data_IF_244479071440
#
_entry.id   IF_244479071440
#
_cell.length_a   1.000
_cell.length_b   1.000
_cell.length_c   1.000
_cell.angle_alpha   90.00
_cell.angle_beta   90.00
_cell.angle_gamma   90.00
#
_symmetry.space_group_name_H-M   'P 1'
#
loop_
_entity.id
_entity.type
_entity.pdbx_description
1 polymer ?
#
# COMPACT_ATOMS: atom_id res chain seq x y z
N UNK A 1 -2.59 17.35 -2.21
CA UNK A 1 -1.40 16.80 -2.67
C UNK A 1 -0.28 16.64 -2.01
N UNK A 2 0.72 15.40 -1.44
CA UNK A 2 1.25 15.46 -0.54
C UNK A 2 2.41 14.60 -1.04
N UNK A 3 4.06 14.79 -1.40
CA UNK A 3 4.84 13.17 -1.01
C UNK A 3 5.29 12.96 0.20
N UNK A 4 5.21 11.88 0.64
CA UNK A 4 5.60 11.58 2.38
C UNK A 4 7.10 11.70 2.41
N UNK A 5 7.09 12.38 3.58
CA UNK A 5 8.01 12.33 3.78
C UNK A 5 9.02 11.20 5.03
N UNK A 6 8.34 10.64 5.79
CA UNK A 6 8.39 9.73 6.90
C UNK A 6 7.47 9.01 7.51
N UNK A 7 7.26 7.76 7.78
CA UNK A 7 6.43 7.46 8.57
C UNK A 7 6.84 7.21 9.74
N UNK A 8 5.66 6.95 11.17
CA UNK A 8 5.47 7.27 12.10
C UNK A 8 4.07 6.75 12.83
N UNK A 9 4.02 6.33 14.21
CA UNK A 9 2.66 6.25 14.69
C UNK A 9 1.99 7.42 15.01
N UNK A 10 1.04 7.25 14.42
CA UNK A 10 -0.02 8.87 15.26
C UNK A 10 -0.04 8.54 16.70
N UNK A 11 -0.50 9.41 17.13
CA UNK A 11 -1.00 10.10 19.08
C UNK A 11 -2.01 10.18 19.01
N UNK A 12 -2.98 10.57 17.86
CA UNK A 12 -4.22 11.22 17.80
C UNK A 12 -5.02 9.84 17.56
N UNK A 13 -6.33 10.14 18.31
CA UNK A 13 -7.54 9.35 17.94
C UNK A 13 -8.04 9.02 16.76
N UNK A 14 -7.93 7.86 15.91
CA UNK A 14 -8.55 8.07 14.70
C UNK A 14 -9.63 7.03 14.71
N UNK A 15 -10.88 7.28 13.96
CA UNK A 15 -12.11 6.67 13.79
C UNK A 15 -12.12 6.06 12.01
N UNK A 16 -12.77 4.84 12.06
CA UNK A 16 -12.91 4.66 11.13
C UNK A 16 -13.83 5.45 9.69
N UNK A 17 -13.35 5.70 8.70
CA UNK A 17 -14.22 6.44 7.57
C UNK A 17 -15.41 6.15 7.46
N UNK A 18 -16.53 6.54 6.82
CA UNK A 18 -18.08 6.25 6.99
C UNK A 18 -18.23 6.47 5.20
N UNK A 19 -17.20 6.30 5.05
CA UNK A 19 -17.58 5.80 3.09
C UNK A 19 -15.99 5.60 2.59
N UNK A 20 -16.13 4.40 1.31
CA UNK A 20 -14.82 4.04 0.76
C UNK A 20 -14.67 4.65 -0.54
N UNK A 21 -13.82 4.82 -0.90
CA UNK A 21 -12.90 5.97 -2.36
C UNK A 21 -11.86 5.14 -3.39
N UNK A 22 -12.47 5.13 -4.25
CA UNK A 22 -11.83 4.61 -5.73
C UNK A 22 -9.99 5.23 -5.24
N UNK A 23 -9.23 4.53 -5.42
CA UNK A 23 -7.52 4.73 -5.69
C UNK A 23 -6.76 4.00 -6.41
N UNK A 24 -6.44 5.04 -7.73
CA UNK A 24 -5.57 5.04 -9.01
C UNK A 24 -4.40 5.20 -7.83
N UNK A 25 -3.19 4.39 -8.92
CA UNK A 25 -1.86 4.52 -8.73
C UNK A 25 -1.08 4.43 -10.26
N UNK A 26 -0.17 5.60 -9.99
CA UNK A 26 1.00 5.61 -11.05
C UNK A 26 1.93 5.63 -11.47
N UNK A 27 2.84 5.35 -11.50
CA UNK A 27 4.30 5.27 -11.24
C UNK A 27 4.87 6.63 -12.37
N UNK A 28 5.89 7.28 -11.45
CA UNK A 28 6.20 8.76 -12.27
C UNK A 28 7.55 9.03 -11.77
N UNK A 29 8.48 9.56 -13.00
CA UNK A 29 9.68 9.39 -13.02
C UNK A 29 10.05 10.59 -11.62
N UNK A 30 11.17 10.33 -10.40
CA UNK A 30 11.77 11.62 -9.56
C UNK A 30 12.77 12.15 -10.10
N UNK A 31 13.14 12.55 -9.16
CA UNK A 31 14.84 13.26 -9.50
C UNK A 31 15.80 12.15 -9.47
N UNK A 32 17.05 12.24 -9.91
CA UNK A 32 18.22 11.02 -10.05
C UNK A 32 17.42 9.98 -10.61
N UNK A 33 16.86 9.71 -11.46
CA UNK A 33 15.91 8.79 -11.75
C UNK A 33 15.60 8.08 -11.17
N UNK A 34 14.77 8.16 -10.09
CA UNK A 34 13.97 7.49 -8.77
C UNK A 34 12.31 7.44 -9.62
N UNK A 35 12.02 6.42 -8.69
CA UNK A 35 10.53 5.89 -9.41
C UNK A 35 9.58 6.43 -8.11
N UNK A 36 8.87 7.33 -8.29
CA UNK A 36 7.54 7.35 -7.33
C UNK A 36 6.27 7.11 -7.53
N UNK A 37 5.80 6.07 -6.71
CA UNK A 37 4.69 5.89 -6.82
C UNK A 37 3.63 6.75 -6.38
N UNK A 38 2.77 7.38 -7.10
CA UNK A 38 1.67 8.40 -7.40
C UNK A 38 0.30 7.49 -6.76
N UNK A 39 -0.44 8.05 -5.53
CA UNK A 39 -1.64 7.56 -5.25
C UNK A 39 -2.80 8.28 -5.48
N UNK A 40 -3.72 8.38 -5.90
CA UNK A 40 -4.88 9.67 -5.89
C UNK A 40 -6.41 8.80 -6.14
N UNK A 41 -7.12 8.95 -4.80
CA UNK A 41 -8.22 9.16 -4.85
C UNK A 41 -9.54 9.40 -5.10
N UNK A 42 -10.28 9.28 -5.92
CA UNK A 42 -11.98 10.07 -6.31
C UNK A 42 -12.75 9.42 -5.31
N UNK A 43 -13.78 10.40 -5.02
CA UNK A 43 -15.13 10.10 -4.14
C UNK A 43 -15.80 9.24 -4.54
N UNK A 44 -16.28 9.14 -3.90
CA UNK A 44 -17.26 7.08 -4.07
C UNK A 44 -18.71 7.53 -4.84
N UNK A 45 -19.29 6.81 -5.82
CA UNK A 45 -20.17 6.46 -6.58
C UNK A 45 -21.55 7.12 -6.52
N UNK A 46 -21.29 8.29 -5.72
CA UNK A 46 -22.77 9.39 -5.26
C UNK A 46 -22.54 10.47 -6.00
N UNK A 47 -21.44 10.92 -6.97
CA UNK A 47 -21.93 12.36 -7.99
C UNK A 47 -22.10 12.20 -9.53
N UNK A 48 -22.75 13.12 -9.71
CA UNK A 48 -22.96 13.36 -10.91
C UNK A 48 -22.23 14.18 -12.17
N UNK A 49 -20.99 14.54 -11.83
CA UNK A 49 -20.16 14.96 -12.23
C UNK A 49 -18.64 14.47 -11.85
N UNK A 50 -17.55 14.45 -13.66
CA UNK A 50 -16.33 13.97 -13.66
C UNK A 50 -15.43 14.14 -12.62
N UNK A 51 -14.70 12.99 -12.31
CA UNK A 51 -13.87 12.33 -10.76
C UNK A 51 -13.21 13.61 -10.87
N UNK A 52 -13.03 14.43 -9.64
CA UNK A 52 -11.86 14.75 -9.35
C UNK A 52 -11.15 14.45 -8.51
N UNK A 53 -9.80 13.97 -8.15
CA UNK A 53 -9.04 13.73 -7.12
C UNK A 53 -9.56 14.71 -5.64
N UNK A 54 -9.71 13.46 -4.95
CA UNK A 54 -9.96 14.52 -3.49
C UNK A 54 -8.68 14.69 -2.68
N UNK A 55 -7.81 13.70 -2.79
CA UNK A 55 -6.38 13.66 -2.51
C UNK A 55 -5.84 12.97 -3.26
N UNK A 56 -4.19 13.53 -3.14
CA UNK A 56 -3.13 12.12 -3.38
C UNK A 56 -1.82 12.22 -2.35
N UNK A 57 -1.21 11.36 -2.61
CA UNK A 57 -0.07 10.84 -1.80
C UNK A 57 1.24 10.13 -2.72
N UNK A 58 2.05 10.79 -2.92
CA UNK A 58 3.55 10.21 -3.14
C UNK A 58 4.23 9.54 -2.30
N UNK A 59 4.85 8.45 -2.78
CA UNK A 59 5.69 7.96 -2.04
C UNK A 59 7.27 7.64 -3.04
N UNK A 60 8.33 7.47 -2.69
CA UNK A 60 9.44 7.09 -2.79
C UNK A 60 10.10 5.71 -2.02
N UNK A 61 10.86 4.70 -3.20
CA UNK A 61 11.33 3.60 -2.65
C UNK A 61 11.67 3.92 -0.81
N UNK A 62 12.33 4.72 -0.11
CA UNK A 62 12.61 4.29 1.39
C UNK A 62 11.38 4.34 1.88
N UNK A 63 10.54 5.42 1.85
CA UNK A 63 9.02 5.58 2.29
C UNK A 63 8.42 4.35 1.97
N UNK A 64 8.33 3.53 0.74
CA UNK A 64 7.95 2.35 0.33
C UNK A 64 8.07 1.20 1.46
N UNK A 65 9.22 1.21 1.66
CA UNK A 65 10.25 0.21 2.51
C UNK A 65 9.58 0.16 3.68
N UNK A 66 9.50 1.43 3.94
CA UNK A 66 8.75 1.46 5.82
C UNK A 66 7.79 1.03 5.84
N UNK A 67 6.61 1.60 4.81
CA UNK A 67 5.70 1.25 4.76
C UNK A 67 5.09 -0.44 4.57
N UNK A 68 6.07 -0.97 4.21
CA UNK A 68 5.58 -2.28 3.75
C UNK A 68 6.17 -3.20 5.43
N UNK A 69 6.73 -2.44 5.94
CA UNK A 69 7.25 -2.82 7.28
C UNK A 69 5.79 -2.59 7.88
N UNK A 70 5.24 -1.37 8.37
CA UNK A 70 3.93 -1.09 9.03
C UNK A 70 2.90 -2.01 8.14
N UNK A 71 2.54 -1.96 7.12
CA UNK A 71 1.89 -3.58 6.50
C UNK A 71 2.17 -4.48 6.93
N UNK A 72 3.26 -4.92 6.78
CA UNK A 72 3.15 -6.66 7.28
C UNK A 72 2.76 -6.99 8.79
N UNK A 73 3.59 -5.14 9.64
CA UNK A 73 3.07 -5.58 11.12
C UNK A 73 1.44 -5.55 11.44
N UNK A 74 0.33 -5.03 10.88
CA UNK A 74 -0.76 -4.81 10.59
C UNK A 74 -1.29 -6.04 9.92
N UNK A 75 -0.41 -6.51 8.99
CA UNK A 75 -1.37 -8.08 8.32
C UNK A 75 -0.70 -9.34 8.66
N UNK A 76 -0.80 -9.83 9.05
CA UNK A 76 0.91 -11.02 9.83
C UNK A 76 0.23 -11.67 8.99
N UNK A 77 -1.00 -12.19 8.04
CA UNK A 77 -1.25 -13.28 7.62
C UNK A 77 -1.28 -13.10 6.05
N UNK A 78 -0.70 -12.12 5.97
CA UNK A 78 -0.71 -11.82 4.50
C UNK A 78 0.74 -11.98 3.48
N UNK A 79 1.38 -12.30 4.22
CA UNK A 79 3.17 -13.21 4.04
C UNK A 79 3.08 -14.39 4.29
N UNK A 80 2.08 -15.18 4.80
CA UNK A 80 2.50 -16.68 5.82
C UNK A 80 2.22 -17.41 4.27
N UNK A 81 3.27 -17.67 3.68
CA UNK A 81 3.18 -18.92 2.49
C UNK A 81 4.67 -18.82 1.26
N UNK A 82 5.97 -17.96 2.07
CA UNK A 82 7.14 -17.83 1.50
C UNK A 82 8.11 -18.44 1.74
N UNK A 83 7.70 -19.30 2.91
CA UNK A 83 8.80 -20.34 3.76
C UNK A 83 8.18 -21.51 3.38
N UNK A 84 9.55 -22.56 2.66
CA UNK A 84 8.76 -23.83 2.30
C UNK A 84 8.39 -24.59 3.19
N UNK A 85 7.38 -25.35 2.61
CA UNK A 85 7.36 -26.79 3.01
C UNK A 85 7.88 -27.99 1.49
N UNK A 86 9.17 -27.99 2.39
CA UNK A 86 9.70 -29.52 1.89
C UNK A 86 8.85 -30.45 2.57
N UNK A 87 7.84 -30.94 2.01
CA UNK A 87 6.93 -32.34 2.65
C UNK A 87 8.41 -33.43 1.95
N UNK A 88 9.31 -33.88 2.51
CA UNK A 88 9.70 -35.14 2.39
C UNK A 88 8.72 -36.30 2.27
N UNK A 89 8.42 -36.75 1.20
CA UNK A 89 7.92 -37.60 0.47
C UNK A 89 8.43 -38.77 -0.26
N UNK A 90 9.74 -39.10 0.62
CA UNK A 90 10.27 -40.36 -0.08
C UNK A 90 9.26 -41.64 -0.03
N UNK A 91 9.20 -41.96 -1.96
CA UNK A 91 8.41 -43.15 -1.56
C UNK A 91 9.21 -44.63 -0.95
N UNK A 92 8.99 -45.13 -0.27
CA UNK A 92 9.32 -46.46 -0.14
C UNK A 92 8.87 -47.59 -1.04
N UNK A 93 10.24 -48.30 -1.61
CA UNK A 93 9.93 -49.21 -2.89
C UNK A 93 9.84 -50.34 -2.17
N UNK A 94 8.36 -51.10 -2.67
CA UNK A 94 8.40 -52.39 -2.55
C UNK A 94 7.18 -53.23 -3.01
#
# INVERSE_FOLDING_TARGET
>A
MARVRSLSKGHQNVAIHGSSVDCYFQMVAGPENTTILHLSTFGSDDRHSAPKSSQSLQIDEVIASELLKVIRGTFPNLFGELGGSESKGGLPVS
#
